data_IF_452034270541
#
_entry.id   IF_452034270541
#
_cell.length_a   1.000
_cell.length_b   1.000
_cell.length_c   1.000
_cell.angle_alpha   90.00
_cell.angle_beta   90.00
_cell.angle_gamma   90.00
#
_symmetry.space_group_name_H-M   'P 1'
#
loop_
_entity.id
_entity.type
_entity.pdbx_description
1 polymer ?
#
# COMPACT_ATOMS: atom_id res chain seq x y z
N UNK A 1 4.00 6.92 0.25
CA UNK A 1 5.16 7.29 0.27
C UNK A 1 5.53 6.27 -0.91
N UNK A 2 5.87 5.66 -1.58
CA UNK A 2 5.94 4.34 -2.21
C UNK A 2 6.30 4.81 -3.58
N UNK A 3 5.37 5.72 -4.13
CA UNK A 3 4.69 5.83 -5.38
C UNK A 3 5.89 6.96 -5.62
N UNK A 4 6.23 7.96 -4.45
CA UNK A 4 6.99 8.82 -4.82
C UNK A 4 8.57 8.30 -4.87
N UNK A 5 8.78 7.25 -4.79
CA UNK A 5 10.51 6.45 -4.12
C UNK A 5 10.24 5.89 -5.61
N UNK A 6 9.57 4.91 -6.19
CA UNK A 6 9.37 4.53 -7.51
C UNK A 6 9.57 5.83 -8.81
N UNK A 7 9.33 6.49 -8.67
CA UNK A 7 8.81 7.49 -9.13
C UNK A 7 10.30 8.41 -9.78
N UNK A 8 10.41 8.55 -8.48
CA UNK A 8 11.73 10.22 -8.46
C UNK A 8 13.00 9.52 -8.49
N UNK A 9 13.16 7.98 -7.62
CA UNK A 9 14.17 7.30 -7.41
C UNK A 9 14.68 6.20 -8.27
N UNK A 10 13.60 5.41 -8.59
CA UNK A 10 13.62 4.32 -9.83
C UNK A 10 13.88 4.59 -11.01
N UNK A 11 12.61 5.62 -11.70
CA UNK A 11 12.73 6.14 -12.80
C UNK A 11 13.01 7.31 -13.40
N UNK A 12 13.73 8.02 -12.15
CA UNK A 12 14.64 9.20 -12.30
C UNK A 12 13.56 10.25 -12.93
N UNK A 13 12.32 10.17 -12.69
CA UNK A 13 11.61 10.96 -13.25
C UNK A 13 11.60 12.33 -12.20
N UNK A 14 11.40 14.17 -12.69
CA UNK A 14 11.56 15.09 -11.95
C UNK A 14 10.38 14.76 -10.55
N UNK A 15 10.57 15.76 -10.05
CA UNK A 15 9.75 16.06 -8.72
C UNK A 15 8.60 16.58 -9.13
N UNK A 16 8.33 17.94 -10.38
CA UNK A 16 7.39 18.43 -10.38
C UNK A 16 6.17 17.22 -10.99
N UNK A 17 6.47 16.75 -12.08
CA UNK A 17 5.63 15.65 -12.32
C UNK A 17 5.06 14.77 -11.42
N UNK A 18 5.65 14.06 -10.80
CA UNK A 18 5.78 13.10 -9.71
C UNK A 18 4.62 13.79 -8.50
N UNK A 19 4.61 15.14 -8.68
CA UNK A 19 3.78 16.02 -7.69
C UNK A 19 2.37 15.94 -8.16
N UNK A 20 2.48 15.82 -9.72
CA UNK A 20 1.36 16.03 -10.28
C UNK A 20 0.52 14.89 -10.96
N UNK A 21 0.96 14.11 -10.94
CA UNK A 21 0.50 12.27 -10.59
C UNK A 21 -0.22 12.26 -9.30
N UNK A 22 1.16 12.55 -8.05
CA UNK A 22 -0.23 12.34 -7.06
C UNK A 22 -1.03 12.72 -6.77
N UNK A 23 -0.96 14.13 -7.47
CA UNK A 23 -2.62 14.69 -6.76
C UNK A 23 -3.24 14.67 -7.89
N UNK A 24 -3.50 13.87 -8.87
CA UNK A 24 -4.62 13.44 -10.15
C UNK A 24 -5.03 11.62 -9.31
N UNK A 25 -4.28 11.31 -8.78
CA UNK A 25 -4.59 10.26 -7.91
C UNK A 25 -5.50 10.52 -6.56
N UNK A 26 -4.95 11.01 -5.84
CA UNK A 26 -5.74 11.59 -4.45
C UNK A 26 -6.26 12.64 -4.89
N UNK A 27 -7.04 12.85 -5.93
CA UNK A 27 -8.53 13.42 -6.00
C UNK A 27 -9.50 12.66 -6.60
N UNK A 28 -8.88 11.36 -7.44
CA UNK A 28 -9.73 9.94 -7.64
C UNK A 28 -10.17 9.30 -6.32
N UNK A 29 -9.85 9.34 -5.51
CA UNK A 29 -9.33 7.90 -4.27
C UNK A 29 -9.62 8.85 -3.26
N UNK A 30 -10.43 8.05 -2.56
CA UNK A 30 -10.57 8.62 -0.82
C UNK A 30 -9.07 7.95 -0.25
N UNK A 31 -8.36 8.61 0.40
CA UNK A 31 -7.21 8.43 1.04
C UNK A 31 -7.37 8.38 2.52
N UNK A 32 -6.89 6.86 3.14
CA UNK A 32 -6.76 6.44 4.67
C UNK A 32 -5.67 6.75 5.02
N UNK A 33 -5.61 6.94 5.74
CA UNK A 33 -4.46 7.01 6.98
C UNK A 33 -3.91 6.26 7.90
N UNK A 34 -3.01 5.05 8.00
CA UNK A 34 -3.76 4.18 9.41
C UNK A 34 -3.18 4.61 10.47
N UNK A 35 -3.98 4.17 11.45
CA UNK A 35 -4.25 4.62 12.85
C UNK A 35 -3.28 3.72 13.99
N UNK A 36 -3.15 3.76 15.30
CA UNK A 36 -2.33 3.63 16.44
C UNK A 36 -2.61 2.28 16.30
N UNK A 37 -4.09 1.32 16.38
CA UNK A 37 -4.30 -0.04 15.91
C UNK A 37 -3.98 -0.69 15.18
N UNK A 38 -3.78 0.12 14.10
CA UNK A 38 -3.16 -1.10 12.64
C UNK A 38 -1.91 -0.83 13.05
N UNK A 39 -1.12 0.08 13.67
CA UNK A 39 0.39 -0.23 13.85
C UNK A 39 0.35 -1.55 14.75
N UNK A 40 -0.62 -1.64 16.12
CA UNK A 40 -0.25 -3.05 16.98
C UNK A 40 -0.90 -3.87 15.88
N UNK A 41 -1.62 -3.89 15.33
CA UNK A 41 -2.08 -5.14 14.18
C UNK A 41 -0.82 -5.54 13.23
N UNK A 42 -0.38 -4.58 12.39
CA UNK A 42 0.84 -4.56 11.81
C UNK A 42 1.62 -5.25 12.53
N UNK A 43 2.14 -5.02 13.35
CA UNK A 43 3.10 -6.00 14.33
C UNK A 43 2.94 -6.92 14.73
N UNK A 44 1.56 -7.38 15.00
CA UNK A 44 1.13 -8.37 15.20
C UNK A 44 1.34 -9.69 14.15
N UNK A 45 0.41 -9.57 12.87
CA UNK A 45 1.28 -9.65 11.61
C UNK A 45 2.10 -9.89 10.54
N UNK A 46 3.10 -8.88 11.39
CA UNK A 46 4.80 -9.50 10.92
C UNK A 46 5.31 -9.92 11.74
N UNK A 47 5.03 -10.39 12.80
CA UNK A 47 5.30 -11.78 13.34
C UNK A 47 5.27 -13.16 13.21
N UNK A 48 3.41 -13.33 12.45
CA UNK A 48 2.85 -14.17 11.83
C UNK A 48 3.34 -14.55 10.23
N UNK A 49 3.80 -14.07 10.02
CA UNK A 49 4.04 -14.29 8.85
C UNK A 49 5.21 -13.51 7.64
N UNK A 50 6.05 -12.76 8.61
CA UNK A 50 7.41 -11.92 8.67
C UNK A 50 7.18 -11.17 6.90
N UNK A 51 6.00 -10.81 6.55
CA UNK A 51 5.81 -9.68 5.80
C UNK A 51 6.66 -8.64 6.40
N UNK A 52 7.17 -7.94 4.98
CA UNK A 52 8.03 -6.86 5.29
C UNK A 52 7.58 -5.28 6.37
N UNK A 53 7.62 -5.18 6.47
CA UNK A 53 6.62 -4.17 7.94
C UNK A 53 5.99 -3.23 7.31
N UNK A 54 6.37 -2.38 5.96
CA UNK A 54 5.36 -1.62 5.32
C UNK A 54 4.24 -2.60 4.74
N UNK A 55 4.38 -3.68 4.50
CA UNK A 55 3.69 -4.40 4.02
C UNK A 55 2.55 -5.21 4.75
N UNK A 56 2.85 -5.39 6.40
CA UNK A 56 2.11 -5.65 7.16
C UNK A 56 1.32 -4.79 7.72
N UNK A 57 1.96 -3.55 8.08
CA UNK A 57 1.03 -2.29 7.76
C UNK A 57 0.00 -1.92 6.48
N UNK A 58 0.65 -1.77 5.59
CA UNK A 58 -0.62 -1.80 4.23
C UNK A 58 -1.81 -2.81 4.32
N UNK A 59 -1.45 -3.93 5.18
CA UNK A 59 -2.19 -5.40 4.95
C UNK A 59 -3.09 -5.33 6.30
N UNK A 60 -2.55 -4.57 7.74
CA UNK A 60 -3.24 -4.13 8.47
C UNK A 60 -4.40 -3.01 8.03
N UNK A 61 -4.13 -1.62 7.67
CA UNK A 61 -4.63 -0.49 7.25
C UNK A 61 -6.01 -1.17 6.02
N UNK A 62 -6.02 -2.22 5.53
CA UNK A 62 -6.43 -2.30 4.73
C UNK A 62 -7.75 -3.13 5.60
N UNK A 63 -7.23 -4.33 5.69
CA UNK A 63 -8.51 -4.93 6.88
C UNK A 63 -9.16 -4.12 8.45
N UNK A 64 -8.36 -2.71 8.66
CA UNK A 64 -9.61 -1.99 9.14
C UNK A 64 -10.52 -1.25 8.80
N UNK A 65 -10.55 -1.16 7.36
CA UNK A 65 -11.10 -0.06 6.92
C UNK A 65 -12.36 -1.33 5.59
N UNK A 66 -12.00 -2.62 6.32
CA UNK A 66 -12.65 -3.24 5.31
C UNK A 66 -12.71 -3.45 4.27
N UNK A 67 -11.46 -2.92 3.03
CA UNK A 67 -11.59 -3.08 1.85
C UNK A 67 -10.24 -3.64 1.26
N UNK A 68 -10.27 -4.68 0.23
CA UNK A 68 -9.83 -5.78 -0.08
C UNK A 68 -8.59 -4.71 -0.78
N UNK A 69 -7.68 -5.28 -0.07
CA UNK A 69 -6.37 -4.99 -0.75
C UNK A 69 -5.92 -5.45 -1.84
N UNK A 70 -5.14 -4.49 -2.63
CA UNK A 70 -5.13 -5.71 -4.09
C UNK A 70 -3.58 -5.22 -4.68
N UNK A 71 -2.70 -5.94 -4.97
CA UNK A 71 -0.92 -5.97 -5.12
C UNK A 71 -0.59 -6.98 -5.98
N UNK A 72 0.13 -6.27 -6.77
CA UNK A 72 0.91 -7.40 -7.86
C UNK A 72 2.18 -7.89 -7.14
N UNK A 73 2.41 -8.04 -5.95
CA UNK A 73 3.53 -8.73 -5.18
C UNK A 73 2.91 -9.83 -4.76
N UNK A 74 3.44 -11.15 -4.82
CA UNK A 74 3.08 -12.64 -4.41
C UNK A 74 2.74 -12.86 -3.09
N UNK A 75 4.12 -12.21 -2.47
CA UNK A 75 3.73 -12.63 -0.81
C UNK A 75 2.71 -11.55 -0.25
N UNK A 76 2.14 -10.54 -0.28
CA UNK A 76 0.92 -10.19 0.20
C UNK A 76 -0.23 -10.85 -0.54
N UNK A 77 -0.12 -11.74 -1.67
CA UNK A 77 -1.02 -12.24 -1.98
C UNK A 77 -1.28 -13.73 -1.15
N UNK A 78 -0.76 -14.37 -1.31
CA UNK A 78 -0.60 -15.47 -0.14
C UNK A 78 -1.08 -15.13 1.61
N UNK A 79 -0.90 -13.89 1.80
CA UNK A 79 -1.82 -12.91 2.88
C UNK A 79 -2.75 -12.41 2.75
N UNK A 80 -3.96 -12.54 1.78
CA UNK A 80 -5.15 -12.62 1.32
C UNK A 80 -4.67 -11.56 0.44
N UNK A 81 -4.14 -10.37 0.18
CA UNK A 81 -4.27 -9.54 -1.22
C UNK A 81 -5.04 -10.21 -2.62
N UNK A 82 -5.20 -9.32 -3.56
CA UNK A 82 -5.97 -10.16 -5.07
C UNK A 82 -5.17 -9.52 -5.86
N UNK A 83 -5.21 -10.09 -6.65
CA UNK A 83 -4.62 -9.66 -8.33
C UNK A 83 -5.24 -8.94 -8.83
N UNK A 84 -4.84 -7.42 -9.09
CA UNK A 84 -5.37 -6.59 -9.39
C UNK A 84 -6.28 -6.78 -11.13
N UNK A 85 -5.87 -7.92 -11.85
CA UNK A 85 -6.23 -8.42 -13.01
C UNK A 85 -7.82 -9.20 -12.73
N UNK A 86 -7.87 -9.57 -11.48
CA UNK A 86 -9.42 -10.24 -10.69
C UNK A 86 -10.16 -9.23 -10.63
N UNK A 87 -10.05 -7.82 -11.07
CA UNK A 87 -11.02 -6.63 -10.60
C UNK A 87 -11.25 -6.09 -11.86
N UNK A 88 -10.87 -6.68 -13.22
CA UNK A 88 -11.03 -5.30 -13.91
C UNK A 88 -11.79 -5.81 -15.29
#
# INVERSE_FOLDING_TARGET
>A
MELRTVLAKKKTIERDPVEQIEQRIKSRTIVTFPDASDMVEANQLQDETLLYPMDALILAAANSVNATLVSFDSELREHGAKRPQDLI
#
